data_IF_796190314763
#
_entry.id   IF_796190314763
#
_cell.length_a   1.000
_cell.length_b   1.000
_cell.length_c   1.000
_cell.angle_alpha   90.00
_cell.angle_beta   90.00
_cell.angle_gamma   90.00
#
_symmetry.space_group_name_H-M   'P 1'
#
loop_
_entity.id
_entity.type
_entity.pdbx_description
1 polymer ?
#
# COMPACT_ATOMS: atom_id res chain seq x y z
N UNK A 1 -29.59 -5.10 -13.44
CA UNK A 1 -28.51 -5.47 -13.16
C UNK A 1 -27.89 -4.48 -11.71
N UNK A 2 -27.07 -5.26 -10.69
CA UNK A 2 -26.20 -4.73 -9.45
C UNK A 2 -25.24 -3.84 -9.91
N UNK A 3 -24.67 -3.21 -9.67
CA UNK A 3 -23.36 -2.56 -9.43
C UNK A 3 -22.61 -3.60 -8.66
N UNK A 4 -21.85 -3.88 -9.30
CA UNK A 4 -20.51 -4.42 -8.66
C UNK A 4 -19.77 -3.64 -7.46
N UNK A 5 -20.17 -3.92 -6.35
CA UNK A 5 -19.71 -3.14 -5.17
C UNK A 5 -18.64 -3.55 -4.45
N UNK A 6 -17.30 -2.81 -4.72
CA UNK A 6 -16.46 -3.23 -4.02
C UNK A 6 -16.03 -2.78 -2.92
N UNK A 7 -15.26 -3.65 -1.55
CA UNK A 7 -15.29 -3.72 -0.30
C UNK A 7 -14.07 -2.46 0.19
N UNK A 8 -13.96 -1.84 -0.84
CA UNK A 8 -13.33 -0.57 -0.64
C UNK A 8 -13.12 0.73 -1.77
N UNK A 9 -12.79 1.63 -1.47
CA UNK A 9 -12.90 2.99 -2.21
C UNK A 9 -10.88 3.14 -2.55
N UNK A 10 -10.65 3.71 -3.80
CA UNK A 10 -9.41 3.59 -4.09
C UNK A 10 -9.60 4.51 -5.06
N UNK A 11 -8.70 5.96 -4.51
CA UNK A 11 -8.31 7.36 -5.41
C UNK A 11 -6.95 7.56 -5.74
N UNK A 12 -6.15 7.87 -7.12
CA UNK A 12 -5.33 8.47 -7.18
C UNK A 12 -5.28 10.08 -7.15
N UNK A 13 -3.96 10.11 -6.93
CA UNK A 13 -3.45 11.96 -7.32
C UNK A 13 -2.33 11.75 -7.74
N UNK A 14 -1.77 11.97 -8.94
CA UNK A 14 -0.43 12.58 -9.34
C UNK A 14 0.39 13.47 -9.01
N UNK A 15 1.28 13.82 -8.37
CA UNK A 15 2.03 14.54 -7.66
C UNK A 15 3.09 14.88 -8.51
N UNK A 16 4.29 15.42 -9.07
CA UNK A 16 5.79 15.39 -9.99
C UNK A 16 6.03 14.57 -9.86
N UNK A 17 6.79 13.57 -9.01
CA UNK A 17 7.69 13.00 -8.45
C UNK A 17 6.94 11.85 -7.58
N UNK A 18 5.73 11.72 -7.47
CA UNK A 18 5.34 10.28 -6.67
C UNK A 18 3.73 9.91 -6.98
N UNK A 19 2.79 9.28 -6.85
CA UNK A 19 1.58 8.55 -6.68
C UNK A 19 0.83 8.58 -5.47
N UNK A 20 0.44 8.90 -5.21
CA UNK A 20 -0.99 9.20 -4.13
C UNK A 20 -2.08 8.68 -4.18
N UNK A 21 -2.15 7.03 -3.54
CA UNK A 21 -2.98 6.46 -3.77
C UNK A 21 -3.69 6.63 -2.34
N UNK A 22 -5.13 6.71 -2.13
CA UNK A 22 -6.07 6.90 -0.73
C UNK A 22 -7.28 6.07 -0.79
N UNK A 23 -6.89 5.17 -0.03
CA UNK A 23 -7.42 3.76 0.47
C UNK A 23 -8.52 3.96 1.28
N UNK A 24 -9.91 3.88 1.11
CA UNK A 24 -10.83 3.24 2.72
C UNK A 24 -11.52 2.22 2.61
N UNK A 25 -11.98 1.56 3.65
CA UNK A 25 -12.73 0.61 3.59
C UNK A 25 -13.17 -0.06 5.24
N UNK A 26 -13.73 -0.76 5.23
CA UNK A 26 -13.99 -1.39 6.85
C UNK A 26 -13.29 -2.67 7.23
N UNK A 27 -13.63 -3.45 6.18
CA UNK A 27 -12.89 -4.64 6.32
C UNK A 27 -11.46 -4.95 5.31
N UNK A 28 -10.74 -6.28 5.16
CA UNK A 28 -9.68 -6.67 4.55
C UNK A 28 -9.79 -8.14 4.79
N UNK A 29 -9.59 -8.49 3.36
CA UNK A 29 -9.41 -9.93 2.98
C UNK A 29 -8.21 -10.16 1.90
N UNK A 30 -7.60 -11.95 1.59
CA UNK A 30 -6.50 -11.98 0.80
C UNK A 30 -7.22 -11.34 -0.48
N UNK A 31 -8.17 -11.60 -0.75
CA UNK A 31 -8.70 -10.85 -2.39
C UNK A 31 -8.82 -9.39 -2.31
N UNK A 32 -9.27 -8.60 -1.21
CA UNK A 32 -9.05 -7.06 -1.18
C UNK A 32 -8.10 -6.67 -1.53
N UNK A 33 -6.75 -7.28 -0.80
CA UNK A 33 -5.31 -6.53 -0.82
C UNK A 33 -4.78 -7.05 -2.49
N UNK A 34 -4.88 -8.11 -2.56
CA UNK A 34 -4.71 -8.63 -4.14
C UNK A 34 -5.64 -7.41 -5.49
N UNK A 35 -6.38 -7.34 -5.23
CA UNK A 35 -7.35 -6.30 -6.06
C UNK A 35 -6.62 -4.58 -5.65
N UNK A 36 -6.31 -4.19 -4.85
CA UNK A 36 -6.14 -3.16 -4.67
C UNK A 36 -4.31 -2.43 -5.01
N UNK A 37 -3.87 -3.79 -4.30
CA UNK A 37 -2.43 -3.54 -5.30
C UNK A 37 -2.56 -3.84 -6.51
N UNK A 38 -3.10 -4.53 -7.24
CA UNK A 38 -3.33 -4.57 -8.65
C UNK A 38 -3.57 -3.31 -9.60
N UNK A 39 -4.59 -2.53 -8.52
CA UNK A 39 -4.90 -1.23 -9.24
C UNK A 39 -3.64 -0.29 -9.26
N UNK A 40 -3.31 -0.48 -7.78
CA UNK A 40 -2.10 0.37 -7.56
C UNK A 40 -1.02 0.00 -8.24
N UNK A 41 -0.20 -1.15 -8.09
CA UNK A 41 0.46 -0.85 -9.64
C UNK A 41 0.28 -0.67 -11.02
N UNK A 42 -0.77 -1.25 -11.38
CA UNK A 42 -1.46 -0.60 -12.64
C UNK A 42 -1.32 0.89 -13.16
N UNK A 43 -1.91 1.34 -12.09
CA UNK A 43 -1.66 2.95 -12.17
C UNK A 43 -0.50 3.58 -12.21
N UNK A 44 0.67 3.38 -11.13
CA UNK A 44 1.89 3.02 -10.87
C UNK A 44 2.40 3.28 -12.58
N UNK A 45 2.61 2.04 -13.25
CA UNK A 45 2.66 2.07 -14.74
C UNK A 45 2.36 2.86 -15.55
N UNK A 46 1.03 2.52 -15.26
CA UNK A 46 0.19 3.89 -16.29
C UNK A 46 0.56 5.29 -16.55
N UNK A 47 1.08 5.41 -15.42
CA UNK A 47 1.51 6.87 -14.97
C UNK A 47 3.28 7.09 -14.61
N UNK A 48 3.79 6.10 -14.74
CA UNK A 48 5.32 6.15 -14.63
C UNK A 48 6.02 6.82 -13.61
N UNK A 49 5.40 6.86 -12.73
CA UNK A 49 5.25 7.09 -11.14
C UNK A 49 5.60 5.82 -9.95
N UNK A 50 6.97 5.47 -9.83
CA UNK A 50 7.21 4.46 -9.16
C UNK A 50 7.34 4.50 -7.61
N UNK A 51 7.60 5.57 -7.35
CA UNK A 51 7.27 5.88 -6.07
C UNK A 51 5.52 6.31 -5.66
N UNK A 52 5.54 5.43 -4.66
CA UNK A 52 4.19 5.20 -4.43
C UNK A 52 3.81 5.48 -2.78
N UNK A 53 2.18 6.86 -2.47
CA UNK A 53 2.31 6.37 -1.11
C UNK A 53 0.65 6.01 -0.90
N UNK A 54 0.57 4.97 -0.47
CA UNK A 54 -0.64 4.32 -0.18
C UNK A 54 -0.86 4.85 1.41
N UNK A 55 -1.82 5.26 1.58
CA UNK A 55 -2.75 5.81 2.65
C UNK A 55 -3.82 4.69 2.92
N UNK A 56 -3.49 3.87 3.55
CA UNK A 56 -4.33 2.68 4.06
C UNK A 56 -5.34 3.32 5.18
N UNK A 57 -6.53 3.60 4.85
CA UNK A 57 -7.24 3.54 5.99
C UNK A 57 -8.29 2.47 5.88
N UNK A 58 -8.09 1.52 6.68
CA UNK A 58 -8.73 0.39 7.05
C UNK A 58 -8.36 -0.02 8.54
N UNK A 59 -9.38 -0.12 9.10
CA UNK A 59 -9.09 -0.51 10.81
C UNK A 59 -8.57 -2.24 10.94
N UNK A 60 -9.00 -3.20 9.88
CA UNK A 60 -8.97 -4.13 10.21
C UNK A 60 -7.23 -4.72 9.16
N UNK A 61 -7.64 -6.17 10.15
CA UNK A 61 -5.67 -6.68 9.19
C UNK A 61 -6.04 -8.10 9.22
N UNK A 62 -5.72 -8.59 8.17
CA UNK A 62 -5.74 -10.33 8.11
C UNK A 62 -4.45 -10.75 9.81
N UNK A 63 -4.67 -12.39 9.96
CA UNK A 63 -4.05 -12.96 10.04
C UNK A 63 -2.41 -12.45 9.83
N UNK A 64 -1.98 -12.73 10.64
CA UNK A 64 0.47 -13.02 10.41
C UNK A 64 0.46 -13.91 9.26
N UNK A 65 -0.65 -15.23 8.91
CA UNK A 65 -0.16 -15.81 8.35
C UNK A 65 -0.64 -15.35 6.57
N UNK A 66 -2.01 -14.73 6.61
CA UNK A 66 -1.91 -14.45 5.59
C UNK A 66 -1.67 -12.81 4.68
N UNK A 67 -1.27 -12.27 6.05
CA UNK A 67 -0.18 -10.99 5.88
C UNK A 67 1.13 -11.32 5.25
N UNK A 68 1.45 -12.56 5.53
CA UNK A 68 2.73 -13.08 4.83
C UNK A 68 2.84 -13.72 3.76
N UNK A 69 1.52 -14.27 3.50
CA UNK A 69 1.37 -14.45 2.00
C UNK A 69 1.32 -13.54 0.96
N UNK A 70 0.12 -12.97 1.26
CA UNK A 70 -0.42 -11.77 0.25
C UNK A 70 1.01 -10.33 0.32
N UNK A 71 1.87 -10.57 1.07
CA UNK A 71 3.34 -9.45 0.71
C UNK A 71 3.94 -10.34 0.05
N UNK A 72 4.38 -11.50 0.18
CA UNK A 72 5.20 -12.30 -0.26
C UNK A 72 4.88 -12.30 -2.26
N UNK A 73 3.61 -12.62 -2.13
CA UNK A 73 2.72 -12.80 -3.40
C UNK A 73 3.11 -11.52 -4.41
N UNK A 74 2.88 -10.24 -3.68
CA UNK A 74 3.21 -8.93 -4.30
C UNK A 74 4.16 -8.46 -4.38
N UNK A 75 5.01 -8.89 -4.03
CA UNK A 75 6.86 -8.69 -4.44
C UNK A 75 6.89 -8.11 -5.64
N UNK A 76 6.66 -9.43 -6.51
CA UNK A 76 6.84 -9.33 -8.30
C UNK A 76 6.40 -8.07 -8.62
N UNK A 77 5.39 -7.87 -8.23
CA UNK A 77 4.22 -6.71 -8.68
C UNK A 77 5.08 -5.30 -8.44
N UNK A 78 5.50 -4.97 -7.22
CA UNK A 78 5.92 -4.35 -7.00
C UNK A 78 7.61 -3.84 -6.76
N UNK A 79 8.02 -5.18 -7.64
CA UNK A 79 9.65 -4.83 -7.92
C UNK A 79 9.89 -3.70 -8.97
N UNK A 80 10.86 -2.74 -8.64
CA UNK A 80 10.98 -1.35 -8.88
C UNK A 80 10.61 -0.40 -7.97
N UNK A 81 9.54 -0.42 -6.81
CA UNK A 81 8.86 0.62 -6.56
C UNK A 81 9.29 0.59 -5.58
N UNK A 82 9.19 1.99 -4.92
CA UNK A 82 9.25 2.45 -3.69
C UNK A 82 7.63 2.89 -3.16
N UNK A 83 7.88 2.35 -1.86
CA UNK A 83 6.26 1.90 -1.19
C UNK A 83 6.21 2.66 0.71
N UNK A 84 5.30 4.05 0.29
CA UNK A 84 5.37 4.36 1.75
C UNK A 84 3.82 4.09 2.07
N UNK A 85 3.95 3.49 3.08
CA UNK A 85 2.80 2.84 3.68
C UNK A 85 2.01 3.57 5.10
N UNK A 86 1.31 4.44 4.61
CA UNK A 86 0.86 5.32 6.24
C UNK A 86 -0.60 4.67 6.52
N UNK A 87 -0.40 4.50 7.83
CA UNK A 87 -1.89 4.17 8.60
C UNK A 87 -1.74 4.93 9.76
N UNK A 88 -3.55 5.31 9.86
CA UNK A 88 -4.09 6.07 10.63
C UNK A 88 -4.27 5.27 11.72
N UNK A 89 -4.52 3.97 12.02
CA UNK A 89 -5.09 3.18 12.66
C UNK A 89 -4.06 2.58 13.63
N UNK A 90 -3.90 3.74 15.09
CA UNK A 90 -3.16 3.07 16.34
C UNK A 90 -2.96 1.57 16.44
N UNK A 91 -4.27 1.44 16.46
CA UNK A 91 -4.75 0.12 17.33
C UNK A 91 -4.30 -1.13 16.40
N UNK A 92 -3.73 -0.53 14.70
CA UNK A 92 -3.33 -2.48 14.40
C UNK A 92 -1.93 -1.78 14.23
N UNK A 93 -1.27 -0.80 14.26
CA UNK A 93 -0.06 -0.42 14.09
C UNK A 93 0.89 -1.76 13.86
N UNK A 94 0.73 -2.48 15.12
CA UNK A 94 2.07 -3.52 15.14
C UNK A 94 2.22 -4.62 13.85
N UNK A 95 0.30 -4.82 13.40
CA UNK A 95 0.32 -5.70 12.61
C UNK A 95 0.59 -5.02 11.38
N UNK A 96 0.71 -3.95 10.87
CA UNK A 96 0.47 -3.31 9.74
C UNK A 96 1.97 -3.32 9.51
N UNK A 97 2.91 -3.33 10.72
CA UNK A 97 4.37 -3.05 10.74
C UNK A 97 5.04 -4.15 10.24
N UNK A 98 4.36 -5.14 10.80
CA UNK A 98 4.25 -6.67 10.74
C UNK A 98 4.67 -7.22 8.89
N UNK A 99 3.63 -6.78 8.44
CA UNK A 99 3.35 -6.86 6.76
C UNK A 99 4.77 -6.09 6.06
N UNK A 100 4.86 -4.94 6.88
CA UNK A 100 6.12 -3.95 6.26
C UNK A 100 7.58 -5.38 6.10
N UNK A 101 7.50 -5.36 7.39
CA UNK A 101 8.67 -5.99 8.02
C UNK A 101 9.08 -7.40 7.36
N UNK A 102 7.91 -7.95 6.28
CA UNK A 102 8.02 -9.16 6.11
C UNK A 102 8.42 -8.83 4.41
N UNK A 103 8.01 -7.67 3.86
CA UNK A 103 8.32 -7.05 2.29
C UNK A 103 9.78 -6.79 2.54
N UNK A 104 9.75 -6.09 3.30
CA UNK A 104 11.46 -5.48 3.85
C UNK A 104 12.38 -6.63 3.68
N UNK A 105 12.16 -7.79 4.24
CA UNK A 105 13.11 -9.07 4.63
C UNK A 105 13.25 -9.54 3.34
N UNK A 106 12.04 -9.30 2.49
CA UNK A 106 12.33 -10.32 1.16
C UNK A 106 12.72 -9.49 -0.06
N UNK A 107 13.41 -8.00 0.30
CA UNK A 107 13.62 -7.58 -0.84
C UNK A 107 13.30 -5.90 -1.25
N UNK A 108 11.36 -6.14 -0.54
CA UNK A 108 10.97 -4.71 -1.06
C UNK A 108 11.50 -3.43 -0.35
N UNK A 109 11.33 -2.10 -1.20
CA UNK A 109 11.37 -1.02 -0.89
C UNK A 109 10.03 -0.79 -0.23
N UNK A 110 9.26 -1.07 1.07
CA UNK A 110 8.53 -0.77 1.44
C UNK A 110 9.05 0.14 3.28
N UNK A 111 8.32 1.10 3.46
CA UNK A 111 8.37 1.16 4.53
C UNK A 111 6.73 1.87 5.32
N UNK A 112 6.81 1.97 6.64
CA UNK A 112 5.37 2.62 6.89
C UNK A 112 5.36 3.40 7.94
N UNK A 113 4.69 4.34 7.99
CA UNK A 113 4.40 5.65 8.94
C UNK A 113 3.02 5.40 9.48
N UNK A 114 2.44 6.71 10.24
CA UNK A 114 1.66 6.89 10.86
C UNK A 114 0.91 8.46 10.62
N UNK A 115 2.13 9.11 9.26
CA UNK A 115 1.27 10.54 8.83
C UNK A 115 1.68 10.45 7.36
N UNK A 116 0.94 11.27 7.04
CA UNK A 116 2.04 11.50 5.26
C UNK A 116 2.82 12.70 5.08
N UNK A 117 3.04 13.33 6.14
CA UNK A 117 4.55 14.10 6.10
C UNK A 117 5.48 13.35 5.99
N UNK A 118 5.63 12.58 6.77
CA UNK A 118 6.95 11.98 6.99
C UNK A 118 7.22 11.02 6.11
N UNK A 119 5.71 10.04 5.79
CA UNK A 119 6.13 9.00 4.91
C UNK A 119 6.20 9.75 3.16
N UNK A 120 6.09 10.63 2.75
CA UNK A 120 6.82 11.50 1.74
C UNK A 120 7.50 12.29 1.79
N UNK A 121 8.34 12.64 2.98
CA UNK A 121 9.53 12.69 3.27
C UNK A 121 10.48 11.38 2.85
N UNK A 122 9.99 10.63 3.51
CA UNK A 122 11.01 9.60 3.26
C UNK A 122 11.02 8.98 1.69
N UNK A 123 9.70 8.99 1.36
CA UNK A 123 9.40 8.63 -0.34
C UNK A 123 10.32 9.44 -1.29
N UNK A 124 10.69 10.30 -0.97
CA UNK A 124 11.26 11.81 -1.85
C UNK A 124 12.65 11.89 -1.84
N UNK A 125 13.09 11.20 -0.79
CA UNK A 125 14.68 11.04 -0.48
C UNK A 125 15.17 10.52 -2.04
N UNK A 126 16.50 11.02 -2.15
CA UNK A 126 16.97 9.93 -3.15
C UNK A 126 16.77 10.66 -4.81
N UNK A 127 15.72 11.78 -4.73
CA UNK A 127 15.64 12.33 -5.96
C UNK A 127 16.35 13.52 -6.63
N UNK A 128 17.07 13.88 -6.00
CA UNK A 128 18.48 14.22 -7.02
C UNK A 128 19.29 13.53 -7.97
#
# INVERSE_FOLDING_TARGET
>A
MTAQTKPYLLTFTEYPEHLFANLTGDTISVEVIRDYINEVVAKSNETGKHRILLYRDIPAVLSEGETFYTVSESLDALRGKKLALVNPHSAIETAVDFGVTVGQNRGGNYRSFNNTADAEAWLLKGTE
#
